data_IF_880496135206
#
_entry.id   IF_880496135206
#
_cell.length_a   1.000
_cell.length_b   1.000
_cell.length_c   1.000
_cell.angle_alpha   90.00
_cell.angle_beta   90.00
_cell.angle_gamma   90.00
#
_symmetry.space_group_name_H-M   'P 1'
#
loop_
_entity.id
_entity.type
_entity.pdbx_description
1 polymer ?
#
# COMPACT_ATOMS: atom_id res chain seq x y z
N UNK A 1 10.88 -30.42 5.03
CA UNK A 1 11.97 -30.74 5.11
C UNK A 1 12.60 -29.23 4.77
N UNK A 2 13.20 -28.60 5.95
CA UNK A 2 14.25 -27.59 5.92
C UNK A 2 15.24 -27.57 5.03
N UNK A 3 15.75 -26.64 4.04
CA UNK A 3 16.85 -26.97 3.26
C UNK A 3 17.80 -25.77 3.49
N UNK A 4 18.71 -25.95 4.05
CA UNK A 4 19.53 -24.80 4.13
C UNK A 4 20.28 -24.09 2.75
N UNK A 5 20.34 -23.11 2.30
CA UNK A 5 20.75 -22.34 0.92
C UNK A 5 22.40 -22.69 1.01
N UNK A 6 23.22 -22.68 0.12
CA UNK A 6 24.98 -22.44 0.34
C UNK A 6 25.01 -21.42 0.55
N UNK A 7 24.75 -20.48 1.82
CA UNK A 7 25.02 -19.38 2.34
C UNK A 7 24.30 -19.77 3.68
N UNK A 8 23.66 -20.91 4.13
CA UNK A 8 23.60 -21.19 5.36
C UNK A 8 22.38 -20.55 5.39
N UNK A 9 21.58 -19.63 4.78
CA UNK A 9 20.12 -19.17 5.55
C UNK A 9 18.94 -20.62 5.24
N UNK A 10 18.17 -20.41 6.43
CA UNK A 10 16.98 -21.38 6.33
C UNK A 10 15.78 -20.88 5.28
N UNK A 11 15.82 -21.72 4.22
CA UNK A 11 15.09 -21.67 3.58
C UNK A 11 13.79 -22.47 3.88
N UNK A 12 12.87 -21.95 4.19
CA UNK A 12 11.39 -22.39 4.06
C UNK A 12 10.90 -22.09 3.26
N UNK A 13 10.68 -23.86 2.56
CA UNK A 13 10.49 -24.06 1.17
C UNK A 13 8.63 -24.17 0.99
N UNK A 14 7.82 -23.35 0.90
CA UNK A 14 6.67 -23.00 0.56
C UNK A 14 6.36 -23.76 -0.86
N UNK A 15 5.41 -24.71 -0.99
CA UNK A 15 5.26 -25.98 -1.89
C UNK A 15 5.40 -25.79 -3.14
N UNK A 16 5.18 -24.68 -3.86
CA UNK A 16 5.35 -24.48 -5.28
C UNK A 16 6.77 -23.62 -5.25
N UNK A 17 7.73 -23.34 -4.74
CA UNK A 17 9.27 -22.78 -4.58
C UNK A 17 9.85 -23.42 -5.80
N UNK A 18 10.14 -22.72 -7.07
CA UNK A 18 11.03 -23.28 -7.65
C UNK A 18 9.68 -23.43 -9.81
N UNK A 19 8.55 -23.91 -8.70
CA UNK A 19 7.67 -24.45 -9.66
C UNK A 19 7.60 -23.73 -11.22
N UNK A 20 7.74 -22.29 -10.87
CA UNK A 20 7.56 -21.62 -12.50
C UNK A 20 8.94 -21.86 -12.98
N UNK A 21 10.02 -22.04 -12.93
CA UNK A 21 11.10 -21.80 -13.29
C UNK A 21 11.36 -23.24 -14.34
N UNK A 22 11.23 -24.04 -13.37
CA UNK A 22 10.63 -25.72 -14.12
C UNK A 22 9.79 -25.73 -15.04
N UNK A 23 8.69 -25.40 -14.49
CA UNK A 23 7.41 -25.02 -15.79
C UNK A 23 7.77 -24.86 -16.87
N UNK A 24 8.51 -23.03 -16.74
CA UNK A 24 9.01 -22.90 -18.57
C UNK A 24 10.20 -23.49 -18.93
N UNK A 25 10.91 -24.34 -17.75
CA UNK A 25 11.87 -25.69 -18.53
C UNK A 25 11.19 -26.61 -19.63
N UNK A 26 10.00 -27.44 -18.86
CA UNK A 26 9.09 -28.03 -19.26
C UNK A 26 8.35 -27.31 -20.64
N UNK A 27 7.98 -26.46 -20.46
CA UNK A 27 6.93 -25.56 -21.98
C UNK A 27 8.17 -25.48 -23.02
N UNK A 28 10.10 -25.53 -22.75
CA UNK A 28 10.39 -24.85 -23.81
C UNK A 28 10.96 -26.47 -24.46
N UNK A 29 11.05 -27.26 -23.33
CA UNK A 29 11.76 -28.83 -24.08
C UNK A 29 10.87 -29.91 -24.61
N UNK A 30 9.52 -29.40 -24.31
CA UNK A 30 7.93 -30.35 -24.73
C UNK A 30 8.16 -30.84 -26.07
N UNK A 31 8.38 -32.15 -26.42
CA UNK A 31 7.73 -32.81 -27.40
C UNK A 31 6.51 -33.05 -28.07
N UNK A 32 5.34 -33.27 -26.67
CA UNK A 32 4.13 -32.62 -26.84
C UNK A 32 2.97 -31.98 -26.47
N UNK A 33 1.95 -31.47 -27.32
CA UNK A 33 1.40 -29.81 -26.80
C UNK A 33 0.82 -30.12 -25.41
N UNK A 34 1.03 -29.07 -24.68
CA UNK A 34 0.99 -28.91 -23.11
C UNK A 34 -0.45 -27.92 -23.15
N UNK A 35 -1.41 -28.31 -22.79
CA UNK A 35 -2.51 -26.55 -22.34
C UNK A 35 -2.85 -26.59 -20.75
N UNK A 36 -2.74 -25.56 -20.88
CA UNK A 36 -2.13 -24.74 -19.38
C UNK A 36 -3.83 -23.85 -19.19
N UNK A 37 -3.92 -24.18 -18.09
CA UNK A 37 -5.57 -23.75 -17.67
C UNK A 37 -5.06 -22.97 -16.46
N UNK A 38 -5.54 -21.31 -16.56
CA UNK A 38 -5.20 -20.33 -15.48
C UNK A 38 -6.36 -19.64 -15.14
N UNK A 39 -6.86 -19.58 -13.88
CA UNK A 39 -8.29 -18.48 -13.19
C UNK A 39 -8.30 -17.24 -13.86
N UNK A 40 -6.54 -17.15 -13.06
CA UNK A 40 -6.05 -15.49 -12.70
C UNK A 40 -4.78 -15.61 -13.50
N UNK A 41 -4.60 -14.87 -14.67
CA UNK A 41 -3.34 -14.26 -15.66
C UNK A 41 -2.51 -13.85 -14.66
N UNK A 42 -2.64 -12.97 -14.06
CA UNK A 42 -1.98 -12.53 -12.84
C UNK A 42 -0.97 -13.01 -11.65
N UNK A 43 -1.83 -14.21 -11.43
CA UNK A 43 -1.21 -15.43 -10.29
C UNK A 43 -0.05 -16.04 -11.03
N UNK A 44 -0.09 -16.69 -12.34
CA UNK A 44 0.31 -16.88 -13.16
C UNK A 44 2.15 -15.87 -13.35
N UNK A 45 1.82 -14.65 -13.56
CA UNK A 45 3.01 -13.84 -13.34
C UNK A 45 3.86 -13.49 -12.17
N UNK A 46 2.87 -13.50 -10.99
CA UNK A 46 3.40 -13.11 -9.98
C UNK A 46 2.80 -11.23 -9.28
N UNK A 47 2.34 -11.74 -8.38
CA UNK A 47 1.57 -10.24 -7.77
C UNK A 47 2.94 -9.17 -7.58
N UNK A 48 3.89 -9.32 -7.98
CA UNK A 48 5.36 -8.67 -7.54
C UNK A 48 5.91 -7.67 -8.07
N UNK A 49 6.76 -7.06 -8.12
CA UNK A 49 7.33 -5.82 -9.49
C UNK A 49 8.01 -6.50 -10.75
N UNK A 50 8.05 -7.66 -10.25
CA UNK A 50 9.09 -8.94 -11.52
C UNK A 50 7.83 -9.44 -12.52
N UNK A 51 6.47 -9.17 -12.50
CA UNK A 51 5.67 -9.82 -12.93
C UNK A 51 6.08 -9.51 -14.99
N UNK A 52 6.51 -8.62 -15.11
CA UNK A 52 6.26 -8.23 -16.83
C UNK A 52 7.91 -8.93 -17.27
N UNK A 53 8.89 -9.35 -16.13
CA UNK A 53 10.16 -10.59 -16.54
C UNK A 53 9.66 -11.81 -16.86
N UNK A 54 8.41 -12.21 -15.74
CA UNK A 54 7.93 -13.56 -16.27
C UNK A 54 7.56 -13.87 -17.04
N UNK A 55 6.19 -13.00 -17.29
CA UNK A 55 5.65 -12.72 -18.51
C UNK A 55 6.00 -12.96 -20.45
N UNK A 56 7.66 -12.35 -19.97
CA UNK A 56 8.08 -12.06 -21.28
C UNK A 56 9.03 -12.87 -21.33
N UNK A 57 9.58 -14.35 -20.63
CA UNK A 57 10.16 -15.26 -20.91
C UNK A 57 8.77 -16.28 -21.02
N UNK A 58 7.39 -16.64 -20.41
CA UNK A 58 6.77 -17.20 -21.03
C UNK A 58 6.02 -17.01 -22.57
N UNK A 59 5.63 -15.91 -22.46
CA UNK A 59 4.99 -15.60 -24.11
C UNK A 59 5.79 -15.70 -25.21
N UNK A 60 7.04 -16.14 -25.52
CA UNK A 60 7.78 -17.22 -26.74
C UNK A 60 7.24 -18.50 -26.78
N UNK A 61 6.75 -18.90 -25.90
CA UNK A 61 6.81 -20.53 -25.70
C UNK A 61 5.05 -21.11 -25.66
N UNK A 62 4.03 -19.57 -25.10
CA UNK A 62 2.74 -19.98 -25.22
C UNK A 62 1.81 -19.25 -26.05
N UNK A 63 1.01 -19.63 -26.67
CA UNK A 63 -0.40 -19.01 -27.31
C UNK A 63 -1.10 -19.18 -26.30
N UNK A 64 -1.96 -17.38 -25.70
CA UNK A 64 -3.01 -17.32 -24.96
C UNK A 64 -4.24 -17.16 -25.47
N UNK A 65 -4.67 -18.41 -24.82
CA UNK A 65 -6.46 -18.06 -25.42
C UNK A 65 -7.12 -17.73 -24.16
N UNK A 66 -7.90 -16.47 -24.39
CA UNK A 66 -8.96 -15.62 -23.30
C UNK A 66 -10.03 -16.13 -23.59
N UNK A 67 -10.50 -16.77 -22.28
CA UNK A 67 -12.13 -16.93 -22.49
C UNK A 67 -13.14 -15.97 -21.79
N UNK A 68 -13.92 -15.51 -22.29
CA UNK A 68 -15.06 -14.98 -21.85
C UNK A 68 -15.84 -15.42 -21.23
N UNK A 69 -16.57 -14.12 -19.82
CA UNK A 69 -17.71 -14.71 -19.76
C UNK A 69 -18.61 -15.04 -20.55
N UNK A 70 -19.80 -15.86 -20.73
CA UNK A 70 -20.45 -16.16 -21.74
C UNK A 70 -21.92 -15.16 -21.44
N UNK A 71 -22.34 -14.46 -22.88
CA UNK A 71 -23.14 -13.58 -22.71
C UNK A 71 -24.61 -13.85 -22.05
N UNK A 72 -25.47 -13.09 -21.79
CA UNK A 72 -26.91 -13.55 -21.52
C UNK A 72 -27.33 -14.05 -22.47
N UNK A 73 -27.45 -13.84 -23.49
CA UNK A 73 -28.44 -15.06 -24.48
C UNK A 73 -27.85 -16.32 -24.74
N UNK A 74 -26.35 -16.60 -24.26
CA UNK A 74 -26.07 -17.81 -24.87
C UNK A 74 -25.94 -18.59 -23.23
N UNK A 75 -26.47 -17.80 -22.31
CA UNK A 75 -26.81 -18.39 -20.69
C UNK A 75 -28.23 -18.72 -21.29
N UNK A 76 -29.11 -18.14 -21.51
CA UNK A 76 -30.46 -17.96 -21.86
C UNK A 76 -30.85 -19.65 -22.62
N UNK A 77 -30.57 -19.28 -24.20
CA UNK A 77 -30.03 -20.61 -24.93
C UNK A 77 -29.32 -22.02 -24.29
N UNK A 78 -28.92 -21.85 -23.49
CA UNK A 78 -28.29 -23.38 -22.25
C UNK A 78 -28.84 -23.70 -21.60
N UNK A 79 -30.02 -22.93 -20.54
CA UNK A 79 -30.71 -23.46 -19.80
C UNK A 79 -31.92 -23.59 -20.56
N UNK A 80 -32.59 -22.87 -21.46
CA UNK A 80 -33.88 -23.67 -22.01
C UNK A 80 -33.43 -24.55 -23.05
N UNK A 81 -32.04 -25.32 -22.94
CA UNK A 81 -31.89 -26.35 -23.56
C UNK A 81 -31.74 -27.71 -22.57
N UNK A 82 -31.44 -27.30 -21.27
CA UNK A 82 -31.45 -28.29 -20.10
C UNK A 82 -32.71 -28.64 -19.75
N UNK A 83 -33.38 -27.33 -19.43
CA UNK A 83 -35.03 -27.43 -18.94
C UNK A 83 -35.23 -28.45 -19.76
N UNK A 84 -35.80 -28.40 -21.53
CA UNK A 84 -36.26 -29.58 -22.12
C UNK A 84 -35.95 -30.65 -22.46
N UNK A 85 -34.16 -30.66 -21.85
CA UNK A 85 -33.87 -31.98 -21.93
C UNK A 85 -34.58 -32.88 -20.47
N UNK A 86 -34.37 -32.12 -19.94
CA UNK A 86 -34.97 -32.75 -18.03
C UNK A 86 -36.53 -32.22 -18.35
N UNK A 87 -37.10 -32.49 -19.16
CA UNK A 87 -38.88 -32.69 -19.20
C UNK A 87 -39.21 -31.85 -18.50
N UNK A 88 -38.87 -30.11 -18.08
CA UNK A 88 -39.54 -29.47 -17.06
C UNK A 88 -40.21 -28.53 -17.83
N UNK A 89 -41.30 -28.43 -17.34
CA UNK A 89 -41.91 -26.96 -17.60
C UNK A 89 -41.04 -25.33 -17.21
N UNK A 90 -41.24 -24.47 -18.13
CA UNK A 90 -40.92 -23.39 -17.37
C UNK A 90 -41.37 -22.17 -18.01
N UNK A 91 -41.23 -20.89 -17.10
CA UNK A 91 -41.48 -19.97 -17.37
C UNK A 91 -40.47 -18.75 -18.01
N UNK A 92 -40.58 -17.80 -18.98
CA UNK A 92 -39.46 -17.34 -20.12
C UNK A 92 -39.03 -15.70 -18.77
N UNK A 93 -40.28 -15.43 -17.92
CA UNK A 93 -39.78 -14.86 -16.72
C UNK A 93 -38.70 -15.23 -15.72
N UNK A 94 -38.98 -17.13 -15.50
CA UNK A 94 -37.77 -18.01 -14.56
C UNK A 94 -36.76 -17.57 -14.70
N UNK A 95 -36.64 -17.97 -16.57
CA UNK A 95 -35.02 -17.93 -17.43
C UNK A 95 -34.46 -16.52 -17.12
N UNK A 96 -35.07 -15.21 -17.37
CA UNK A 96 -34.72 -14.14 -17.14
C UNK A 96 -34.38 -13.94 -15.93
N UNK A 97 -34.79 -14.47 -14.81
CA UNK A 97 -34.49 -13.99 -13.53
C UNK A 97 -32.78 -14.76 -13.46
N UNK A 98 -33.14 -15.84 -13.51
CA UNK A 98 -31.91 -16.54 -13.91
C UNK A 98 -30.59 -16.64 -14.44
N UNK A 99 -30.75 -16.28 -15.82
CA UNK A 99 -29.53 -15.32 -16.53
C UNK A 99 -29.26 -13.91 -15.98
N UNK A 100 -30.28 -13.20 -15.14
CA UNK A 100 -29.62 -12.09 -14.77
C UNK A 100 -29.17 -11.82 -13.42
N UNK A 101 -29.12 -12.51 -12.62
CA UNK A 101 -28.51 -13.13 -11.68
C UNK A 101 -27.02 -13.91 -11.63
N UNK A 102 -26.69 -14.18 -12.70
CA UNK A 102 -25.76 -15.21 -13.07
C UNK A 102 -24.39 -14.34 -13.43
N UNK A 103 -23.04 -13.83 -12.95
CA UNK A 103 -22.11 -13.28 -13.91
C UNK A 103 -21.22 -13.90 -14.90
N UNK A 104 -22.46 -14.93 -15.57
CA UNK A 104 -21.73 -15.17 -17.03
C UNK A 104 -21.21 -16.87 -16.29
N UNK A 105 -21.03 -17.40 -15.51
CA UNK A 105 -20.94 -19.11 -15.25
C UNK A 105 -21.72 -19.75 -15.37
N UNK A 106 -21.37 -20.69 -16.66
CA UNK A 106 -21.96 -21.72 -17.44
C UNK A 106 -21.95 -23.03 -15.79
N UNK A 107 -21.50 -23.40 -14.88
CA UNK A 107 -21.10 -24.42 -13.91
C UNK A 107 -22.00 -24.06 -12.90
N UNK A 108 -21.96 -22.61 -12.41
CA UNK A 108 -22.68 -22.03 -11.52
C UNK A 108 -24.28 -22.22 -12.11
N UNK A 109 -24.66 -22.03 -13.68
CA UNK A 109 -25.76 -22.01 -14.07
C UNK A 109 -26.91 -23.16 -13.95
N UNK A 110 -25.82 -24.34 -14.34
CA UNK A 110 -26.48 -26.09 -14.43
C UNK A 110 -26.54 -26.49 -13.34
N UNK A 111 -25.82 -25.61 -12.08
CA UNK A 111 -26.30 -26.01 -10.34
C UNK A 111 -27.18 -25.50 -9.81
N UNK A 112 -27.33 -24.16 -10.31
CA UNK A 112 -29.29 -23.51 -9.93
C UNK A 112 -30.13 -24.30 -10.41
N UNK A 113 -29.71 -24.60 -11.92
CA UNK A 113 -30.66 -25.34 -12.59
C UNK A 113 -30.99 -26.90 -12.03
N UNK A 114 -30.30 -27.58 -11.56
CA UNK A 114 -30.57 -28.70 -10.58
C UNK A 114 -30.83 -28.78 -9.34
N UNK A 115 -30.78 -27.63 -8.58
CA UNK A 115 -31.42 -27.54 -7.23
C UNK A 115 -33.04 -27.14 -7.70
N UNK A 116 -33.43 -26.32 -8.82
CA UNK A 116 -34.67 -26.27 -9.44
C UNK A 116 -35.29 -27.37 -9.38
N UNK A 117 -34.85 -27.61 -10.80
CA UNK A 117 -35.13 -29.24 -10.96
C UNK A 117 -35.71 -30.41 -10.20
N UNK A 118 -34.40 -30.26 -8.91
CA UNK A 118 -34.80 -30.97 -7.51
C UNK A 118 -35.72 -30.56 -6.69
N UNK A 119 -36.27 -29.33 -7.01
CA UNK A 119 -37.20 -29.15 -5.85
C UNK A 119 -38.62 -28.82 -6.62
N UNK A 120 -38.64 -28.33 -7.66
CA UNK A 120 -40.00 -28.05 -8.37
C UNK A 120 -40.61 -29.85 -9.13
N UNK A 121 -41.79 -29.92 -8.59
CA UNK A 121 -43.33 -30.51 -9.47
C UNK A 121 -43.46 -30.22 -10.70
N UNK A 122 -42.26 -29.93 -11.44
CA UNK A 122 -42.67 -30.32 -12.70
C UNK A 122 -42.45 -29.21 -13.34
N UNK A 123 -42.95 -27.62 -13.49
CA UNK A 123 -43.02 -26.43 -13.44
C UNK A 123 -41.72 -25.93 -12.83
N UNK A 124 -40.97 -24.77 -13.41
CA UNK A 124 -40.53 -23.62 -12.56
C UNK A 124 -40.46 -22.38 -12.75
N UNK A 125 -41.25 -21.47 -11.80
CA UNK A 125 -41.68 -20.49 -11.99
C UNK A 125 -40.98 -19.06 -11.00
N UNK A 126 -40.84 -18.20 -11.40
CA UNK A 126 -39.89 -16.92 -11.02
C UNK A 126 -39.78 -16.42 -9.37
N UNK A 127 -40.80 -17.15 -8.61
CA UNK A 127 -40.83 -17.14 -7.65
C UNK A 127 -40.11 -17.81 -6.94
N UNK A 128 -39.72 -19.29 -7.49
CA UNK A 128 -39.00 -20.29 -7.17
C UNK A 128 -37.59 -19.87 -7.43
N UNK A 129 -37.33 -19.12 -8.37
CA UNK A 129 -35.65 -18.51 -8.99
C UNK A 129 -35.55 -17.78 -7.72
N UNK A 130 -36.06 -16.76 -7.18
CA UNK A 130 -35.87 -15.69 -7.00
C UNK A 130 -36.04 -16.37 -5.49
N UNK A 131 -36.45 -17.24 -4.65
CA UNK A 131 -36.22 -17.77 -3.69
C UNK A 131 -35.02 -18.46 -3.84
N UNK A 132 -34.60 -18.97 -4.38
CA UNK A 132 -33.68 -20.03 -4.66
C UNK A 132 -32.47 -18.57 -4.49
N UNK A 133 -32.52 -17.67 -5.33
CA UNK A 133 -31.36 -16.82 -5.46
C UNK A 133 -31.46 -16.12 -4.15
N UNK A 134 -32.20 -15.99 -3.59
CA UNK A 134 -31.86 -15.60 -1.86
C UNK A 134 -31.51 -16.10 -1.24
N UNK A 135 -31.79 -17.24 -1.06
CA UNK A 135 -31.49 -18.67 -0.66
C UNK A 135 -30.12 -19.22 -0.34
N UNK A 136 -29.84 -19.12 -1.59
CA UNK A 136 -28.58 -19.18 -2.36
C UNK A 136 -27.06 -17.98 -2.63
N UNK A 137 -27.69 -16.95 -1.86
CA UNK A 137 -26.83 -15.83 -1.98
C UNK A 137 -25.97 -16.35 -0.94
N UNK A 138 -24.71 -16.21 -1.73
CA UNK A 138 -23.08 -16.07 -1.11
C UNK A 138 -23.43 -14.17 -1.03
N UNK A 139 -22.86 -13.78 0.34
CA UNK A 139 -22.35 -12.19 0.09
C UNK A 139 -21.56 -12.13 -1.33
N UNK A 140 -22.14 -11.48 -2.08
CA UNK A 140 -21.56 -10.77 -2.83
C UNK A 140 -20.43 -9.77 -2.82
N UNK A 141 -19.41 -9.67 -2.52
CA UNK A 141 -18.73 -8.72 -2.13
C UNK A 141 -19.02 -7.66 -3.61
N UNK A 142 -19.29 -6.41 -2.97
CA UNK A 142 -19.12 -5.29 -3.97
C UNK A 142 -18.17 -4.60 -4.19
N UNK A 143 -17.29 -4.65 -5.12
CA UNK A 143 -15.90 -3.45 -5.56
C UNK A 143 -16.27 -2.85 -4.78
N UNK A 144 -15.11 -1.91 -4.34
CA UNK A 144 -14.87 -1.00 -3.24
C UNK A 144 -15.92 0.40 -4.33
N UNK A 145 -15.59 1.05 -5.65
CA UNK A 145 -15.93 1.92 -6.23
C UNK A 145 -17.71 2.19 -6.19
N UNK A 146 -18.29 0.91 -6.86
CA UNK A 146 -19.61 0.75 -7.10
C UNK A 146 -20.21 0.10 -5.60
N UNK A 147 -19.15 0.10 -4.65
CA UNK A 147 -19.98 0.01 -3.53
C UNK A 147 -20.35 1.18 -2.63
N UNK A 148 -19.21 1.95 -2.89
CA UNK A 148 -18.80 3.52 -1.82
C UNK A 148 -20.07 4.14 -2.62
N UNK A 149 -20.20 4.43 -3.89
CA UNK A 149 -21.60 5.14 -4.59
C UNK A 149 -22.77 4.22 -4.05
N UNK A 150 -23.08 3.62 -4.01
CA UNK A 150 -24.46 2.91 -3.05
C UNK A 150 -24.24 3.45 -1.89
N UNK A 151 -23.40 3.45 -1.32
CA UNK A 151 -23.46 4.07 0.02
C UNK A 151 -23.51 5.39 0.12
N UNK A 152 -23.20 6.03 -0.41
CA UNK A 152 -23.04 7.61 0.69
C UNK A 152 -24.58 7.78 -0.59
N UNK A 153 -24.87 7.52 -1.48
CA UNK A 153 -26.28 7.48 -1.98
C UNK A 153 -27.24 6.89 -1.40
N UNK A 154 -27.32 6.05 0.36
CA UNK A 154 -28.01 5.51 0.94
C UNK A 154 -28.29 6.70 1.77
N UNK A 155 -29.98 6.70 2.21
CA UNK A 155 -30.01 7.48 2.94
C UNK A 155 -30.36 6.82 4.65
N UNK A 156 -30.41 5.68 4.92
CA UNK A 156 -31.10 4.86 5.53
C UNK A 156 -30.06 3.93 6.33
N UNK A 157 -30.08 4.00 7.85
CA UNK A 157 -28.98 3.44 8.56
C UNK A 157 -29.26 2.06 8.59
N UNK A 158 -29.83 1.53 8.16
CA UNK A 158 -29.88 -0.22 7.68
C UNK A 158 -29.27 -0.45 6.48
N UNK A 159 -29.69 0.32 5.18
CA UNK A 159 -28.98 0.05 3.98
C UNK A 159 -27.79 0.40 4.02
N UNK A 160 -27.56 1.36 4.89
CA UNK A 160 -25.85 2.06 4.46
C UNK A 160 -25.24 0.48 5.47
N UNK A 161 -25.48 0.06 6.32
CA UNK A 161 -24.70 -1.37 6.76
C UNK A 161 -24.67 -2.21 6.29
N UNK A 162 -25.79 -2.71 5.74
CA UNK A 162 -25.73 -3.39 4.47
C UNK A 162 -24.93 -3.63 3.57
N UNK A 163 -24.84 -2.36 3.17
CA UNK A 163 -24.33 -2.21 1.80
C UNK A 163 -22.38 -1.98 2.55
N UNK A 164 -22.03 -1.22 3.41
CA UNK A 164 -20.62 -1.49 4.51
C UNK A 164 -20.42 -2.87 4.55
N UNK A 165 -20.97 -3.96 4.82
CA UNK A 165 -20.77 -5.48 4.64
C UNK A 165 -20.35 -6.17 3.52
N UNK A 166 -21.31 -5.95 2.34
CA UNK A 166 -21.00 -6.14 1.43
C UNK A 166 -19.97 -5.33 0.63
N UNK A 167 -19.23 -4.45 0.70
CA UNK A 167 -18.27 -4.04 0.44
C UNK A 167 -16.60 -4.81 0.43
N UNK A 168 -15.74 -4.73 -0.37
CA UNK A 168 -15.05 -6.36 -0.62
C UNK A 168 -13.42 -5.86 -0.03
N UNK A 169 -13.90 -4.79 1.23
CA UNK A 169 -12.63 -4.15 2.34
C UNK A 169 -12.80 -4.34 3.96
N UNK A 170 -11.82 -4.58 4.58
CA UNK A 170 -12.00 -4.81 6.23
C UNK A 170 -12.28 -3.85 6.55
N UNK A 171 -12.89 -3.18 7.50
CA UNK A 171 -13.30 -2.09 8.56
C UNK A 171 -11.88 -1.02 8.32
N UNK A 172 -10.89 -1.98 8.78
CA UNK A 172 -9.69 -1.11 8.98
C UNK A 172 -9.47 -0.05 7.36
N UNK A 173 -9.27 -0.90 6.43
CA UNK A 173 -9.41 -0.09 4.82
C UNK A 173 -10.55 0.49 4.82
N UNK A 174 -11.76 0.26 5.07
CA UNK A 174 -13.21 0.99 4.85
C UNK A 174 -13.18 2.46 5.20
N UNK A 175 -12.58 2.50 7.09
CA UNK A 175 -12.48 3.65 7.39
C UNK A 175 -11.73 4.99 7.18
N UNK A 176 -10.74 3.95 6.29
CA UNK A 176 -9.78 5.21 5.64
C UNK A 176 -10.03 5.48 4.36
N UNK A 177 -11.29 4.91 3.75
CA UNK A 177 -11.88 5.13 2.33
C UNK A 177 -13.07 6.09 2.62
N UNK A 178 -13.36 6.22 3.47
CA UNK A 178 -14.21 6.82 4.21
C UNK A 178 -13.86 8.22 4.39
N UNK A 179 -12.59 8.19 5.19
CA UNK A 179 -12.13 9.44 5.92
C UNK A 179 -11.82 10.13 4.34
N UNK A 180 -11.16 9.45 3.68
CA UNK A 180 -10.03 10.12 2.49
C UNK A 180 -11.65 10.45 2.15
N UNK A 181 -12.54 10.35 1.38
CA UNK A 181 -13.63 10.83 0.33
C UNK A 181 -14.94 11.59 1.08
N UNK A 182 -14.93 11.75 2.47
CA UNK A 182 -16.12 12.47 2.96
C UNK A 182 -16.13 14.11 2.91
N UNK A 183 -14.56 14.40 2.76
CA UNK A 183 -14.42 15.77 2.99
C UNK A 183 -14.83 16.01 1.38
N UNK A 184 -14.33 15.46 -0.36
CA UNK A 184 -14.69 15.92 -1.32
C UNK A 184 -15.84 15.09 -1.35
N UNK A 185 -16.77 14.86 -0.64
CA UNK A 185 -18.15 14.09 -1.55
C UNK A 185 -19.03 15.14 -0.63
N UNK A 186 -19.26 15.39 0.40
CA UNK A 186 -20.13 16.11 1.15
C UNK A 186 -20.13 17.45 1.06
N UNK A 187 -21.22 18.40 0.72
CA UNK A 187 -21.31 20.03 0.10
C UNK A 187 -21.26 20.08 1.20
N UNK A 188 -21.73 19.91 2.53
CA UNK A 188 -22.33 20.87 3.49
C UNK A 188 -21.19 20.14 4.88
N UNK A 189 -20.03 21.31 5.37
CA UNK A 189 -19.39 21.39 6.79
C UNK A 189 -19.94 21.04 7.32
N UNK A 190 -21.32 20.95 7.98
CA UNK A 190 -21.68 20.28 9.36
C UNK A 190 -21.97 18.76 8.42
N UNK A 191 -22.68 18.33 7.69
CA UNK A 191 -22.07 16.48 7.37
C UNK A 191 -20.83 16.19 7.42
N UNK A 192 -20.16 17.22 7.00
CA UNK A 192 -18.45 16.31 7.29
C UNK A 192 -18.27 16.64 8.67
N UNK A 193 -18.36 17.47 9.61
CA UNK A 193 -18.04 17.44 10.98
C UNK A 193 -18.87 16.21 12.10
N UNK A 194 -20.15 15.89 11.20
CA UNK A 194 -20.90 14.74 11.86
C UNK A 194 -20.22 13.46 11.33
N UNK A 195 -20.25 13.38 10.54
CA UNK A 195 -19.25 12.03 9.77
C UNK A 195 -17.89 11.97 10.96
N UNK A 196 -17.13 12.85 10.39
CA UNK A 196 -15.72 12.76 11.19
C UNK A 196 -16.17 12.82 12.82
N UNK A 197 -16.60 12.79 13.22
CA UNK A 197 -17.11 12.51 14.88
C UNK A 197 -17.54 11.24 15.06
N UNK A 198 -17.99 11.00 13.93
CA UNK A 198 -18.47 9.07 14.04
C UNK A 198 -17.49 7.84 13.68
N UNK A 199 -16.83 8.58 12.39
CA UNK A 199 -15.37 8.19 12.10
C UNK A 199 -14.61 8.41 13.21
N UNK A 200 -13.87 9.23 14.00
CA UNK A 200 -13.26 9.38 14.85
C UNK A 200 -13.73 8.02 16.16
N UNK A 201 -15.01 7.70 16.31
CA UNK A 201 -15.14 6.86 16.95
C UNK A 201 -15.22 5.60 16.64
N UNK A 202 -15.29 5.42 15.34
CA UNK A 202 -15.03 4.07 14.80
C UNK A 202 -13.91 4.08 14.43
N UNK A 203 -12.33 4.78 14.51
CA UNK A 203 -11.17 4.18 14.72
C UNK A 203 -10.54 4.16 16.11
N UNK A 204 -11.37 5.05 16.98
CA UNK A 204 -10.76 4.50 18.51
C UNK A 204 -11.32 3.11 18.74
N UNK A 205 -12.70 2.92 18.75
CA UNK A 205 -13.14 1.27 18.45
C UNK A 205 -12.35 -0.05 17.85
N UNK A 206 -11.75 0.76 16.20
CA UNK A 206 -11.12 -0.25 16.10
C UNK A 206 -9.82 -0.59 16.35
N UNK A 207 -9.46 0.54 17.38
CA UNK A 207 -8.12 0.08 18.25
C UNK A 207 -7.96 -0.48 19.09
N UNK A 208 -9.07 -0.97 19.91
CA UNK A 208 -10.13 -2.34 21.27
C UNK A 208 -9.60 -3.27 20.29
N UNK A 209 -9.89 -3.62 19.22
CA UNK A 209 -9.21 -4.64 19.02
C UNK A 209 -7.93 -5.18 18.83
N UNK A 210 -6.76 -4.24 18.86
CA UNK A 210 -5.65 -4.52 19.45
C UNK A 210 -5.18 -4.92 21.00
N UNK A 211 -5.81 -3.83 21.92
CA UNK A 211 -5.54 -3.87 23.12
C UNK A 211 -6.37 -4.65 23.84
N UNK A 212 -7.63 -5.46 23.60
CA UNK A 212 -8.01 -6.79 24.24
C UNK A 212 -8.45 -7.52 23.22
N UNK A 213 -8.99 -8.84 24.21
CA UNK A 213 -9.83 -9.79 23.31
C UNK A 213 -11.00 -9.36 22.39
N UNK A 214 -11.46 -8.09 22.36
CA UNK A 214 -12.54 -7.72 21.87
C UNK A 214 -12.69 -7.76 20.84
N UNK A 215 -12.96 -8.16 19.59
CA UNK A 215 -12.95 -8.87 18.69
C UNK A 215 -13.92 -8.51 17.89
N UNK A 216 -15.09 -7.80 18.82
CA UNK A 216 -16.39 -7.30 18.68
C UNK A 216 -16.49 -5.70 18.39
N UNK A 217 -14.99 -5.42 18.47
CA UNK A 217 -14.70 -3.83 18.45
C UNK A 217 -14.94 -3.67 16.41
N UNK A 218 -14.39 -4.89 15.89
CA UNK A 218 -14.13 -4.97 14.62
C UNK A 218 -15.68 -4.51 13.93
N UNK A 219 -16.37 -4.96 14.51
CA UNK A 219 -18.03 -5.35 13.88
C UNK A 219 -18.19 -3.76 14.12
N UNK A 220 -18.57 -3.14 15.02
CA UNK A 220 -18.74 -2.03 15.71
C UNK A 220 -18.13 -0.95 14.38
N UNK A 221 -16.33 -1.02 14.37
CA UNK A 221 -16.23 -0.46 14.09
C UNK A 221 -16.48 -0.02 12.15
N UNK A 222 -16.87 -0.89 11.26
CA UNK A 222 -17.09 -0.82 10.30
C UNK A 222 -18.29 -0.44 10.20
N UNK A 223 -19.35 -0.91 11.15
CA UNK A 223 -20.89 -0.29 10.81
C UNK A 223 -20.63 1.78 11.05
N UNK A 224 -19.88 2.14 11.73
CA UNK A 224 -19.89 3.28 12.26
C UNK A 224 -19.46 4.19 10.81
N UNK A 225 -18.14 3.28 10.53
CA UNK A 225 -17.78 4.19 9.08
C UNK A 225 -18.79 3.80 7.99
N UNK A 226 -19.63 3.19 7.92
CA UNK A 226 -20.46 3.10 6.66
C UNK A 226 -21.42 3.95 7.30
N UNK A 227 -21.82 4.04 8.28
CA UNK A 227 -23.29 5.02 8.61
C UNK A 227 -22.29 6.23 8.67
N UNK A 228 -21.32 6.82 8.81
CA UNK A 228 -20.58 8.22 8.47
C UNK A 228 -20.26 8.51 6.87
N UNK A 229 -20.43 7.40 6.19
CA UNK A 229 -20.50 7.75 4.66
C UNK A 229 -21.65 7.71 4.29
N UNK A 230 -22.56 8.11 5.01
CA UNK A 230 -24.38 8.24 4.75
C UNK A 230 -25.49 8.82 5.33
N UNK A 231 -25.61 8.75 6.62
CA UNK A 231 -26.68 9.56 7.54
C UNK A 231 -26.19 10.74 7.86
N UNK A 232 -24.62 11.09 7.86
CA UNK A 232 -24.84 12.58 8.30
C UNK A 232 -25.14 13.73 6.91
N UNK A 233 -25.01 12.88 6.00
CA UNK A 233 -25.49 13.67 4.36
C UNK A 233 -27.15 14.45 4.31
N UNK A 234 -27.26 15.12 4.03
CA UNK A 234 -28.88 15.47 3.96
C UNK A 234 -29.15 15.65 2.76
N UNK A 235 -28.06 15.91 2.25
CA UNK A 235 -28.16 16.40 0.46
C UNK A 235 -28.29 15.35 -0.19
N UNK A 236 -29.10 14.67 -0.90
CA UNK A 236 -28.90 13.61 -1.97
C UNK A 236 -28.44 14.25 -3.07
N UNK A 237 -27.25 12.87 -3.20
CA UNK A 237 -26.33 13.23 -4.40
C UNK A 237 -27.07 13.06 -5.90
N UNK A 238 -26.96 13.92 -6.85
CA UNK A 238 -27.71 14.09 -8.02
C UNK A 238 -26.82 13.75 -9.06
N UNK A 239 -25.58 14.00 -9.00
CA UNK A 239 -24.70 13.85 -10.23
C UNK A 239 -23.69 12.32 -9.42
N UNK A 240 -22.82 12.30 -10.32
CA UNK A 240 -22.20 10.77 -10.39
C UNK A 240 -21.31 11.28 -9.48
N UNK A 241 -20.69 10.29 -8.58
CA UNK A 241 -19.98 10.45 -8.22
C UNK A 241 -18.58 10.13 -8.01
N UNK A 242 -17.92 10.50 -7.75
CA UNK A 242 -16.25 10.30 -8.03
C UNK A 242 -15.23 10.03 -6.85
N UNK A 243 -15.84 8.76 -6.15
CA UNK A 243 -14.85 8.11 -4.72
C UNK A 243 -13.02 8.05 -5.62
N UNK A 244 -12.21 8.43 -4.28
CA UNK A 244 -11.09 8.40 -5.14
C UNK A 244 -10.21 7.30 -4.21
N UNK A 245 -9.53 6.57 -4.59
CA UNK A 245 -8.49 5.96 -3.69
C UNK A 245 -7.53 6.68 -2.69
N UNK A 246 -7.01 6.40 -1.26
CA UNK A 246 -6.69 7.06 -0.31
C UNK A 246 -5.09 7.35 -0.57
N UNK A 247 -4.96 8.47 -0.54
CA UNK A 247 -3.34 8.40 -1.53
C UNK A 247 -2.16 7.89 -0.43
N UNK A 248 -2.09 8.24 0.90
CA UNK A 248 -1.65 7.12 2.11
C UNK A 248 -1.84 5.88 1.78
N UNK A 249 -2.47 5.13 1.57
CA UNK A 249 -2.42 3.76 1.45
C UNK A 249 -1.81 3.20 0.02
N UNK A 250 -1.24 3.99 -0.72
CA UNK A 250 -0.75 4.00 -2.07
C UNK A 250 1.21 3.32 -1.42
N UNK A 251 1.31 2.34 -1.81
CA UNK A 251 2.80 1.92 -1.90
C UNK A 251 3.31 3.07 -2.50
N UNK A 252 3.61 4.17 -2.26
CA UNK A 252 4.81 5.01 -2.95
C UNK A 252 6.00 4.75 -2.93
N UNK A 253 6.69 3.76 -3.67
CA UNK A 253 8.25 3.72 -3.62
C UNK A 253 8.44 5.09 -3.04
N UNK A 254 9.48 5.12 -2.13
CA UNK A 254 9.80 6.44 -1.23
C UNK A 254 10.69 6.61 -2.10
N UNK A 255 10.10 8.00 -2.54
CA UNK A 255 11.30 8.69 -3.67
C UNK A 255 12.27 9.14 -2.94
N UNK A 256 12.69 8.73 -1.30
CA UNK A 256 13.46 9.35 -0.14
C UNK A 256 14.18 8.15 -0.25
N UNK A 257 15.19 8.35 -0.49
CA UNK A 257 16.77 6.86 -0.24
C UNK A 257 16.59 6.99 1.00
N UNK A 258 16.64 5.25 1.74
CA UNK A 258 17.42 5.20 2.84
C UNK A 258 18.54 5.91 3.54
N UNK A 259 19.07 5.89 2.62
CA UNK A 259 20.57 6.61 3.37
C UNK A 259 20.27 8.20 4.07
N UNK A 260 18.95 8.52 3.12
CA UNK A 260 19.00 10.09 3.86
C UNK A 260 18.53 9.81 5.04
N UNK A 261 17.89 9.52 5.38
CA UNK A 261 16.55 8.28 6.63
C UNK A 261 17.62 8.20 7.70
N UNK A 262 19.03 7.37 7.40
CA UNK A 262 19.68 6.71 8.14
C UNK A 262 20.70 8.05 8.70
N UNK A 263 21.43 8.97 7.42
CA UNK A 263 22.23 9.99 8.30
C UNK A 263 21.34 11.00 8.95
N UNK A 264 19.57 11.59 8.78
CA UNK A 264 19.01 12.08 9.45
C UNK A 264 18.63 11.47 11.12
N UNK A 265 18.49 9.81 11.03
CA UNK A 265 18.60 9.95 12.62
C UNK A 265 19.97 9.63 13.44
N UNK A 266 21.08 9.39 12.69
CA UNK A 266 22.66 9.53 13.25
C UNK A 266 22.87 11.42 13.50
N UNK A 267 22.28 11.99 12.88
CA UNK A 267 22.76 13.48 13.81
C UNK A 267 21.31 13.78 14.46
N UNK A 268 19.78 13.23 14.32
CA UNK A 268 18.95 14.25 14.97
C UNK A 268 19.04 13.02 16.66
N UNK A 269 19.50 11.71 16.16
CA UNK A 269 19.34 10.49 17.28
C UNK A 269 17.71 10.18 17.42
N UNK A 270 17.02 10.43 16.64
CA UNK A 270 15.64 10.21 16.42
C UNK A 270 15.25 8.90 15.55
N UNK A 271 13.91 8.30 15.94
CA UNK A 271 13.58 7.06 14.71
C UNK A 271 13.62 6.98 13.64
N UNK A 272 13.77 6.62 12.88
CA UNK A 272 13.36 6.49 11.30
C UNK A 272 12.06 7.01 11.22
N UNK A 273 10.80 6.86 11.73
CA UNK A 273 10.02 7.06 11.87
C UNK A 273 9.80 8.52 11.85
N UNK A 274 10.41 8.93 12.93
CA UNK A 274 10.17 10.34 13.23
C UNK A 274 10.94 11.57 12.45
N UNK A 275 12.22 10.74 12.27
CA UNK A 275 13.08 11.55 11.13
C UNK A 275 12.37 11.45 9.51
N UNK A 276 11.49 10.66 8.95
CA UNK A 276 10.63 10.87 7.61
C UNK A 276 9.50 11.70 7.73
N UNK A 277 8.60 11.46 9.02
CA UNK A 277 7.46 12.48 9.22
C UNK A 277 7.57 13.73 9.55
N UNK A 278 8.86 13.85 10.60
CA UNK A 278 9.12 15.64 10.82
C UNK A 278 10.31 16.09 10.71
N UNK A 279 10.93 15.10 10.31
CA UNK A 279 12.16 16.54 9.82
C UNK A 279 12.65 16.22 7.99
N UNK A 280 11.66 15.09 7.81
CA UNK A 280 11.87 14.86 6.04
C UNK A 280 10.95 15.92 5.53
N UNK A 281 10.12 16.45 5.33
CA UNK A 281 9.38 17.50 4.97
C UNK A 281 9.61 19.00 5.11
N UNK A 282 10.52 18.94 6.34
CA UNK A 282 10.87 20.83 6.53
C UNK A 282 11.82 20.34 5.78
N UNK A 283 13.08 19.46 5.54
CA UNK A 283 14.39 19.38 4.85
C UNK A 283 13.88 19.86 3.33
N UNK A 284 13.28 18.50 2.72
CA UNK A 284 12.83 19.12 1.42
C UNK A 284 11.94 20.33 0.83
N UNK A 285 10.84 20.75 1.82
CA UNK A 285 10.87 22.00 1.55
C UNK A 285 11.74 23.08 1.80
N UNK A 286 13.30 22.90 2.54
CA UNK A 286 14.12 24.03 1.87
C UNK A 286 14.59 23.59 0.98
N UNK A 287 14.82 23.33 0.55
CA UNK A 287 15.93 21.84 -0.85
C UNK A 287 15.07 22.15 -1.96
N UNK A 288 13.68 22.12 -2.13
CA UNK A 288 12.89 22.20 -3.69
C UNK A 288 12.57 23.50 -3.96
N UNK A 289 13.12 24.20 -5.01
CA UNK A 289 13.54 24.94 -5.42
C UNK A 289 11.93 25.48 -5.55
N UNK A 290 11.29 26.56 -4.72
CA UNK A 290 10.16 27.03 -4.05
C UNK A 290 10.19 28.80 -3.86
N UNK A 291 9.76 29.44 -5.11
CA UNK A 291 10.03 30.80 -5.04
C UNK A 291 9.82 31.97 -3.58
N UNK A 292 9.66 31.08 -2.49
CA UNK A 292 9.74 31.97 -1.30
C UNK A 292 10.27 31.49 -0.38
N UNK A 293 10.43 29.81 -0.32
CA UNK A 293 11.00 29.33 0.78
C UNK A 293 12.28 28.50 0.30
N UNK A 294 12.44 27.73 -0.69
CA UNK A 294 13.26 26.86 -0.97
C UNK A 294 14.26 26.97 -1.81
N UNK A 295 15.64 26.80 -1.74
CA UNK A 295 16.63 27.09 -3.32
C UNK A 295 16.98 25.84 -3.63
N UNK A 296 17.11 25.21 -4.55
CA UNK A 296 18.02 23.80 -4.90
C UNK A 296 19.04 24.30 -5.09
N UNK A 297 19.62 25.22 -4.98
CA UNK A 297 21.05 25.89 -5.24
C UNK A 297 22.18 26.24 -4.13
N UNK A 298 21.14 26.04 -3.00
CA UNK A 298 21.85 26.29 -1.72
C UNK A 298 22.31 24.68 -1.21
N UNK A 299 23.40 24.18 -1.33
CA UNK A 299 24.17 23.42 -1.01
C UNK A 299 24.76 22.89 0.73
N UNK A 300 24.75 24.38 0.86
CA UNK A 300 25.39 24.49 2.73
C UNK A 300 25.09 23.41 3.52
N UNK A 301 23.22 22.95 3.76
CA UNK A 301 22.73 22.26 4.62
C UNK A 301 23.06 20.76 4.29
N UNK A 302 22.96 20.64 3.41
CA UNK A 302 22.90 19.21 2.45
C UNK A 302 24.44 18.73 2.45
N UNK A 303 25.78 19.39 2.75
CA UNK A 303 26.99 18.99 2.73
C UNK A 303 27.46 18.82 4.27
N UNK A 304 26.83 19.74 4.75
CA UNK A 304 27.04 19.72 6.90
C UNK A 304 26.29 18.26 7.40
N UNK A 305 24.97 17.56 6.52
CA UNK A 305 24.05 16.61 6.69
C UNK A 305 25.17 15.72 6.49
N UNK A 306 26.32 15.83 5.40
CA UNK A 306 27.00 14.38 4.73
C UNK A 306 26.24 13.96 3.65
N UNK A 307 24.86 14.65 3.08
CA UNK A 307 24.28 14.14 1.86
C UNK A 307 25.15 14.25 0.75
N UNK A 308 24.91 12.96 -0.24
CA UNK A 308 25.42 12.98 -1.31
C UNK A 308 24.73 13.77 -2.59
N UNK A 309 25.46 14.34 -3.33
CA UNK A 309 24.99 14.67 -4.54
C UNK A 309 23.49 14.22 -5.25
N UNK A 310 23.50 13.21 -5.59
CA UNK A 310 22.13 12.53 -5.79
C UNK A 310 21.18 12.32 -4.58
N UNK A 311 21.57 12.26 -3.39
CA UNK A 311 20.37 12.55 -2.65
C UNK A 311 20.01 14.09 -2.43
N UNK A 312 20.95 14.91 -2.03
CA UNK A 312 20.64 16.43 -2.40
C UNK A 312 19.79 16.53 -4.06
N UNK A 313 19.50 16.15 -4.98
CA UNK A 313 18.71 16.43 -6.38
C UNK A 313 17.70 15.52 -6.07
N UNK A 314 17.62 14.48 -4.75
CA UNK A 314 16.27 13.31 -4.76
C UNK A 314 15.55 14.15 -3.84
N UNK A 315 16.21 15.32 -3.07
CA UNK A 315 15.64 16.07 -2.04
C UNK A 315 14.91 17.40 -2.85
N UNK A 316 15.33 17.69 -3.81
CA UNK A 316 14.89 19.06 -4.69
C UNK A 316 13.58 18.65 -5.52
N UNK A 317 13.10 16.99 -5.24
CA UNK A 317 11.94 16.70 -5.97
C UNK A 317 12.67 16.39 -8.00
N UNK A 318 13.80 16.67 -8.07
CA UNK A 318 14.36 16.53 -9.46
C UNK A 318 14.69 15.07 -10.07
N UNK A 319 13.90 14.88 -11.27
CA UNK A 319 13.92 13.79 -11.82
C UNK A 319 15.94 13.46 -12.50
N UNK A 320 16.31 12.11 -12.07
CA UNK A 320 18.04 12.06 -12.71
C UNK A 320 18.06 12.17 -14.02
N UNK A 321 17.10 12.27 -15.28
CA UNK A 321 17.13 12.60 -16.43
C UNK A 321 17.17 13.67 -17.36
N UNK A 322 16.77 14.89 -16.28
CA UNK A 322 16.98 16.45 -16.70
C UNK A 322 18.52 16.10 -16.79
N UNK A 323 18.71 17.71 -17.12
CA UNK A 323 20.15 18.12 -18.07
C UNK A 323 20.24 19.24 -16.67
N UNK A 324 19.01 19.66 -16.02
CA UNK A 324 18.99 20.31 -15.04
C UNK A 324 19.48 20.05 -13.50
N UNK A 325 19.03 18.68 -13.64
CA UNK A 325 19.69 17.51 -12.67
C UNK A 325 20.80 17.63 -12.55
N UNK A 326 21.77 17.27 -14.04
CA UNK A 326 22.76 16.81 -13.93
C UNK A 326 24.21 18.50 -13.75
N UNK A 327 23.81 19.27 -13.84
CA UNK A 327 24.52 20.68 -13.86
C UNK A 327 24.59 21.07 -12.32
N UNK A 328 23.29 20.44 -11.81
CA UNK A 328 23.06 20.33 -10.44
C UNK A 328 24.00 19.88 -9.06
N UNK A 329 23.91 18.53 -9.80
CA UNK A 329 25.00 17.47 -9.46
C UNK A 329 26.80 17.92 -9.66
N UNK A 330 26.89 18.43 -10.88
CA UNK A 330 28.11 19.01 -10.54
C UNK A 330 28.57 20.24 -10.02
N UNK A 331 27.27 21.19 -9.78
CA UNK A 331 27.80 22.38 -8.73
C UNK A 331 27.93 21.70 -7.72
N UNK A 332 27.10 21.04 -6.93
CA UNK A 332 27.14 20.32 -5.66
C UNK A 332 28.42 19.71 -5.29
N UNK A 333 28.92 18.83 -6.40
CA UNK A 333 30.41 18.40 -5.80
C UNK A 333 31.11 19.24 -5.82
N UNK A 334 31.48 20.48 -6.81
CA UNK A 334 32.42 21.19 -6.68
C UNK A 334 32.23 22.19 -5.22
N UNK A 335 31.29 22.26 -4.35
CA UNK A 335 31.51 23.04 -3.65
C UNK A 335 31.55 21.72 -2.58
N UNK A 336 31.57 20.78 -2.64
CA UNK A 336 31.98 19.56 -1.87
C UNK A 336 33.09 19.54 -1.33
N UNK A 337 33.71 19.93 -2.92
CA UNK A 337 35.34 19.37 -3.08
C UNK A 337 35.63 20.71 -2.07
N UNK A 338 35.12 22.07 -2.89
CA UNK A 338 35.87 23.17 -1.96
C UNK A 338 35.68 23.31 -0.40
N UNK A 339 34.57 22.98 0.05
CA UNK A 339 34.27 22.31 1.64
C UNK A 339 35.26 21.75 2.44
N UNK A 340 35.78 20.43 1.48
CA UNK A 340 37.03 19.65 1.84
C UNK A 340 37.93 20.13 2.16
N UNK A 341 38.42 21.17 1.11
CA UNK A 341 39.62 21.36 1.24
C UNK A 341 39.62 23.12 2.48
N UNK A 342 38.36 23.17 2.50
CA UNK A 342 38.44 24.13 3.61
C UNK A 342 38.62 23.41 5.44
N UNK A 343 38.05 22.22 5.20
CA UNK A 343 38.46 21.62 6.60
C UNK A 343 40.07 21.07 6.63
N UNK A 344 40.42 21.17 5.62
CA UNK A 344 42.06 20.17 5.75
C UNK A 344 43.52 21.51 5.88
N UNK A 345 42.81 22.78 5.71
CA UNK A 345 43.51 23.94 6.04
C UNK A 345 43.56 23.72 8.01
N UNK A 346 44.99 23.46 8.39
CA UNK A 346 45.57 23.36 9.78
C UNK A 346 45.22 24.77 9.96
N UNK A 347 44.79 24.94 11.15
CA UNK A 347 44.81 25.98 11.35
C UNK A 347 46.16 26.85 12.14
N UNK A 348 47.08 27.37 11.57
CA UNK A 348 48.08 27.38 12.29
C UNK A 348 47.94 28.29 13.91
N UNK A 349 48.55 27.45 14.55
CA UNK A 349 48.76 27.82 15.99
C UNK A 349 49.36 28.76 16.04
N UNK A 350 48.84 29.98 16.54
CA UNK A 350 50.11 31.16 16.70
C UNK A 350 50.91 31.25 17.89
N UNK A 351 52.43 31.38 16.98
CA UNK A 351 53.52 31.15 17.89
C UNK A 351 53.40 31.82 19.34
N UNK A 352 53.46 31.48 20.29
CA UNK A 352 53.78 32.03 21.98
C UNK A 352 55.47 32.73 21.60
N UNK A 353 55.60 34.03 21.70
CA UNK A 353 56.86 34.41 21.52
C UNK A 353 57.15 34.14 23.17
N UNK A 354 58.29 33.43 23.41
CA UNK A 354 58.98 33.26 25.03
C UNK A 354 60.09 34.71 24.94
N UNK A 355 59.97 35.61 26.42
CA UNK A 355 60.63 36.10 26.73
C UNK A 355 62.01 35.83 27.30
N UNK A 356 62.72 35.90 27.25
CA UNK A 356 64.02 35.41 28.06
C UNK A 356 64.38 36.21 29.16
N UNK A 357 65.52 35.68 30.11
CA UNK A 357 64.72 35.96 31.92
C UNK A 357 65.89 37.42 32.47
N UNK A 358 65.20 37.68 33.44
CA UNK A 358 66.43 38.33 34.07
C UNK A 358 65.65 38.44 35.58
N UNK A 359 66.96 37.51 36.47
CA UNK A 359 67.56 37.57 37.79
C UNK A 359 66.53 38.09 38.81
N UNK A 360 66.45 36.98 39.87
CA UNK A 360 66.42 36.32 41.11
C UNK A 360 66.35 37.99 42.13
N UNK A 361 65.32 37.65 43.17
CA UNK A 361 65.85 38.04 44.74
C UNK A 361 64.91 36.67 45.44
N UNK A 362 65.55 36.03 46.35
CA UNK A 362 65.44 34.97 47.44
C UNK A 362 64.18 35.53 48.36
N UNK A 363 63.18 35.07 48.88
CA UNK A 363 63.06 34.01 50.47
C UNK A 363 62.24 32.82 50.36
N UNK A 364 62.88 32.16 51.19
CA UNK A 364 62.67 30.77 51.36
C UNK A 364 61.18 30.76 52.31
N UNK A 365 60.65 29.58 52.12
CA UNK A 365 60.46 28.62 53.21
C UNK A 365 59.11 27.69 52.93
N UNK A 366 59.36 26.59 52.86
CA UNK A 366 59.62 25.19 53.87
C UNK A 366 58.07 24.63 53.92
N UNK A 367 57.48 23.52 54.02
CA UNK A 367 58.04 22.29 54.11
C UNK A 367 57.25 21.36 53.32
N UNK A 368 57.87 20.10 52.34
CA UNK A 368 57.86 18.66 52.68
C UNK A 368 55.91 18.13 52.59
N UNK A 369 55.55 17.23 51.70
CA UNK A 369 56.46 15.75 51.24
C UNK A 369 55.05 14.97 50.53
N UNK A 370 54.91 14.23 49.65
CA UNK A 370 55.64 13.72 48.94
C UNK A 370 54.98 12.49 48.28
N UNK A 371 55.20 11.82 46.66
CA UNK A 371 54.98 11.05 46.09
C UNK A 371 53.69 10.84 45.54
N UNK A 372 54.20 10.53 44.01
CA UNK A 372 53.67 10.09 42.86
C UNK A 372 53.65 8.48 41.96
N UNK A 373 53.20 8.29 40.88
CA UNK A 373 52.41 7.63 40.83
C UNK A 373 52.50 5.99 40.63
N UNK A 374 51.69 4.90 39.79
CA UNK A 374 50.41 5.24 39.28
C UNK A 374 49.37 3.53 38.88
N UNK A 375 48.66 3.31 38.69
CA UNK A 375 47.90 1.98 38.65
C UNK A 375 46.71 1.64 37.73
N UNK A 376 47.17 1.30 36.57
CA UNK A 376 46.25 0.72 35.46
C UNK A 376 45.02 -0.22 35.96
N UNK A 377 44.31 0.03 35.00
CA UNK A 377 43.23 -1.25 35.07
C UNK A 377 42.41 -1.03 33.57
N UNK A 378 42.43 -2.66 33.16
CA UNK A 378 41.37 -2.54 31.50
C UNK A 378 40.38 -2.82 31.94
N UNK A 379 39.59 -2.57 30.80
CA UNK A 379 38.10 -2.89 30.16
C UNK A 379 37.91 -3.80 31.32
N UNK A 380 36.71 -4.44 31.29
CA UNK A 380 35.65 -4.98 30.87
C UNK A 380 33.92 -4.22 30.43
#
# INVERSE_FOLDING_TARGET
MQGQDDSGRDVTLSGDSGGKAELLNLVANTKQPVMLACNEVMGLWGKSSSWRSTRDRFKPHMEIITFERASNEALRRIAKRVLREEGLDFDDAAVEAMVNSNPGDLRALVRDLQVLASTADGNITKEMVENQAESGRRDSTLEVFPGLDALYRSNEAEQAVALGRLIDKPPSELINWVHWNNASLFPEKESIARANQTLSVAAKMLMGQYQNTAHRSWYWSGQLASLSASVPNKVPFRDRIYSSYPSFLRRQASWVRPAIVDRLTQFSGSSKAAARDELMPLLAAMVKDAPHIGDATEFGLSIRLGFSAEEHASMAGMPPSRRSTKDLIKAYNKELEAFIEAQVQPAELPTIDEPTPSEATESKQNDEEGGNPPGQMKLF
#
